data_IF_299774583110
#
_entry.id   IF_299774583110
#
_cell.length_a   1.000
_cell.length_b   1.000
_cell.length_c   1.000
_cell.angle_alpha   90.00
_cell.angle_beta   90.00
_cell.angle_gamma   90.00
#
_symmetry.space_group_name_H-M   'P 1'
#
loop_
_entity.id
_entity.type
_entity.pdbx_description
1 polymer ?
#
# COMPACT_ATOMS: atom_id res chain seq x y z
N UNK A 1 -23.88 18.05 9.82
CA UNK A 1 -22.28 17.88 9.66
C UNK A 1 -21.45 18.00 11.03
N UNK A 2 -21.65 17.17 12.05
CA UNK A 2 -20.89 16.88 13.12
C UNK A 2 -20.07 15.61 12.69
N UNK A 3 -20.58 14.64 11.54
CA UNK A 3 -19.80 13.60 11.19
C UNK A 3 -18.11 13.69 10.91
N UNK A 4 -18.04 14.77 10.20
CA UNK A 4 -16.50 14.74 10.11
C UNK A 4 -15.76 16.06 10.88
N UNK A 5 -16.36 16.13 12.04
CA UNK A 5 -15.59 16.81 13.08
C UNK A 5 -14.41 16.07 13.44
N UNK A 6 -13.06 16.27 12.43
CA UNK A 6 -11.57 15.81 12.89
C UNK A 6 -10.95 16.01 14.12
N UNK A 7 -11.13 17.41 14.12
CA UNK A 7 -10.56 17.88 15.80
C UNK A 7 -11.13 16.83 17.01
N UNK A 8 -12.22 16.51 16.99
CA UNK A 8 -12.63 15.69 17.84
C UNK A 8 -12.85 14.33 17.50
N UNK A 9 -12.40 13.93 16.92
CA UNK A 9 -12.49 12.44 16.52
C UNK A 9 -10.88 12.26 16.53
N UNK A 10 -9.87 13.11 16.18
CA UNK A 10 -8.34 12.40 16.13
C UNK A 10 -7.84 12.86 17.68
N UNK A 11 -8.91 13.63 18.46
CA UNK A 11 -8.27 13.41 19.98
C UNK A 11 -8.30 12.29 20.72
N UNK A 12 -9.74 11.64 20.55
CA UNK A 12 -9.60 9.67 20.76
C UNK A 12 -8.18 9.17 19.95
N UNK A 13 -7.86 9.72 19.20
CA UNK A 13 -6.84 8.53 18.91
C UNK A 13 -5.30 8.77 18.86
N UNK A 14 -5.18 9.78 20.74
CA UNK A 14 -3.85 9.88 21.42
C UNK A 14 -3.86 9.29 22.54
N UNK A 15 -3.64 7.90 22.29
CA UNK A 15 -3.35 6.58 23.12
C UNK A 15 -1.75 6.44 23.10
N UNK A 16 -1.72 6.04 24.64
CA UNK A 16 -0.26 5.70 24.80
C UNK A 16 0.71 4.78 23.42
N UNK A 17 -0.21 4.18 22.87
CA UNK A 17 0.14 3.12 22.21
C UNK A 17 0.43 3.65 20.80
N UNK A 18 -0.84 4.23 20.18
CA UNK A 18 -0.81 5.21 18.46
C UNK A 18 0.57 6.23 19.00
N UNK A 19 0.40 6.62 19.99
CA UNK A 19 2.02 7.94 20.42
C UNK A 19 3.19 7.33 19.69
N UNK A 20 3.06 5.81 20.40
CA UNK A 20 4.53 5.10 20.49
C UNK A 20 5.04 4.67 19.05
N UNK A 21 3.96 4.21 18.49
CA UNK A 21 4.02 3.70 17.32
C UNK A 21 4.27 4.89 16.02
N UNK A 22 3.88 6.18 16.46
CA UNK A 22 3.95 7.42 15.46
C UNK A 22 5.63 7.50 16.29
N UNK A 23 5.83 7.46 17.58
CA UNK A 23 7.71 8.16 17.67
C UNK A 23 8.27 6.62 16.99
N UNK A 24 7.96 5.23 16.65
CA UNK A 24 9.21 4.68 16.06
C UNK A 24 9.13 4.74 14.39
N UNK A 25 8.00 5.29 13.85
CA UNK A 25 8.19 5.59 12.80
C UNK A 25 8.59 6.99 11.98
N UNK A 26 8.62 7.64 13.21
CA UNK A 26 9.80 9.27 13.25
C UNK A 26 11.15 8.43 12.94
N UNK A 27 11.53 7.47 13.77
CA UNK A 27 12.61 6.82 13.93
C UNK A 27 13.22 6.61 12.50
N UNK A 28 11.95 5.51 12.16
CA UNK A 28 12.54 5.11 10.95
C UNK A 28 12.61 5.92 9.62
N UNK A 29 11.48 6.93 9.66
CA UNK A 29 12.00 7.95 8.70
C UNK A 29 12.85 8.96 8.39
N UNK A 30 13.28 8.93 9.93
CA UNK A 30 15.29 9.69 10.14
C UNK A 30 15.98 8.79 9.38
N UNK A 31 16.02 7.59 9.61
CA UNK A 31 16.82 6.49 9.29
C UNK A 31 16.82 6.48 7.45
N UNK A 32 15.45 6.40 7.14
CA UNK A 32 14.94 6.74 5.49
C UNK A 32 15.88 7.67 5.30
N UNK A 33 15.47 9.12 5.79
CA UNK A 33 16.42 10.03 4.85
C UNK A 33 17.93 9.90 4.76
N UNK A 34 18.54 9.12 6.32
CA UNK A 34 20.38 8.87 6.29
C UNK A 34 20.57 7.85 4.99
N UNK A 35 19.94 6.97 4.47
CA UNK A 35 20.00 6.58 3.82
C UNK A 35 19.68 6.74 2.55
N UNK A 36 18.78 7.38 2.14
CA UNK A 36 18.83 8.51 0.80
C UNK A 36 20.29 9.53 0.70
N UNK A 37 20.43 10.10 1.75
CA UNK A 37 21.83 10.86 1.37
C UNK A 37 23.24 9.74 1.81
N UNK A 38 23.28 8.90 1.62
CA UNK A 38 24.72 8.51 1.74
C UNK A 38 24.48 7.04 0.64
N UNK A 39 23.71 6.51 0.31
CA UNK A 39 23.30 5.44 -0.78
C UNK A 39 22.05 5.36 -1.89
N UNK A 40 21.69 6.49 -2.56
CA UNK A 40 20.61 6.50 -3.39
C UNK A 40 20.70 5.51 -4.30
N UNK A 41 21.93 5.19 -4.41
CA UNK A 41 22.05 3.69 -5.59
C UNK A 41 21.33 2.32 -5.10
N UNK A 42 21.05 2.39 -3.96
CA UNK A 42 20.80 0.91 -3.39
C UNK A 42 19.36 1.66 -3.38
N UNK A 43 18.53 2.54 -3.17
CA UNK A 43 17.14 3.37 -2.94
C UNK A 43 16.55 2.96 -4.21
N UNK A 44 17.48 3.63 -4.99
CA UNK A 44 17.00 3.38 -6.94
C UNK A 44 16.87 2.35 -7.68
N UNK A 45 17.31 1.20 -6.72
CA UNK A 45 17.50 -0.10 -7.13
C UNK A 45 15.80 -1.12 -6.69
N UNK A 46 15.23 -0.50 -5.71
CA UNK A 46 14.21 -1.20 -4.71
C UNK A 46 12.92 -0.30 -5.40
N UNK A 47 13.04 0.93 -6.16
CA UNK A 47 11.64 1.52 -6.71
C UNK A 47 11.16 0.48 -7.59
N UNK A 48 11.60 0.05 -8.76
CA UNK A 48 10.99 -0.43 -9.60
C UNK A 48 10.10 -2.12 -9.24
N UNK A 49 10.76 -2.33 -8.48
CA UNK A 49 10.37 -3.03 -7.91
C UNK A 49 9.19 -2.92 -6.78
N UNK A 50 9.59 -2.43 -6.17
CA UNK A 50 8.12 -1.39 -5.56
C UNK A 50 6.83 -1.05 -6.34
N UNK A 51 7.29 -0.42 -7.33
CA UNK A 51 6.49 0.00 -8.32
C UNK A 51 5.73 -1.52 -8.66
N UNK A 52 6.03 -2.43 -9.31
CA UNK A 52 5.69 -3.44 -9.73
C UNK A 52 5.17 -4.34 -9.07
N UNK A 53 5.10 -4.22 -7.70
CA UNK A 53 4.37 -4.90 -6.30
C UNK A 53 3.29 -4.32 -6.29
N UNK A 54 3.57 -3.11 -5.16
CA UNK A 54 2.68 -2.20 -5.51
C UNK A 54 1.33 -2.67 -6.83
N UNK A 55 1.25 -2.10 -7.91
CA UNK A 55 0.30 -2.03 -8.97
C UNK A 55 0.15 -3.70 -8.76
N UNK A 56 0.52 -5.12 -8.93
CA UNK A 56 0.05 -5.98 -8.81
C UNK A 56 -0.85 -5.84 -7.83
N UNK A 57 -0.21 -6.43 -6.63
CA UNK A 57 -1.06 -6.23 -4.72
C UNK A 57 -2.38 -5.62 -5.01
N UNK A 58 -2.54 -4.20 -5.02
CA UNK A 58 -3.18 -3.28 -5.75
C UNK A 58 -4.50 -3.98 -6.38
N UNK A 59 -4.23 -4.52 -7.40
CA UNK A 59 -5.04 -4.55 -8.35
C UNK A 59 -5.73 -6.40 -7.77
N UNK A 60 -4.81 -7.50 -7.45
CA UNK A 60 -4.90 -8.64 -7.02
C UNK A 60 -5.91 -8.55 -5.72
N UNK A 61 -6.03 -7.18 -5.03
CA UNK A 61 -7.10 -7.36 -3.51
C UNK A 61 -8.76 -7.40 -4.34
N UNK A 62 -8.48 -6.49 -5.93
CA UNK A 62 -9.77 -6.34 -6.28
C UNK A 62 -10.62 -7.40 -7.66
N UNK A 63 -9.41 -8.71 -7.12
CA UNK A 63 -9.13 -9.80 -8.07
C UNK A 63 -8.79 -9.64 -9.46
N UNK A 64 -7.96 -8.51 -9.74
CA UNK A 64 -7.76 -7.69 -10.74
C UNK A 64 -6.25 -8.62 -11.19
N UNK A 65 -6.29 -9.19 -12.35
CA UNK A 65 -4.73 -10.21 -12.31
C UNK A 65 -4.04 -10.15 -13.79
N UNK A 66 -2.97 -10.88 -13.91
CA UNK A 66 -1.93 -10.86 -15.72
C UNK A 66 -1.51 -11.73 -14.72
N UNK A 67 -0.88 -12.62 -15.80
CA UNK A 67 0.99 -13.62 -15.58
C UNK A 67 1.95 -12.42 -15.13
N UNK A 68 2.75 -12.95 -14.16
CA UNK A 68 3.77 -12.05 -13.97
C UNK A 68 4.93 -11.58 -15.37
N UNK A 69 4.75 -12.25 -16.20
CA UNK A 69 5.50 -11.73 -17.34
C UNK A 69 5.15 -10.76 -18.37
N UNK A 70 3.54 -10.94 -18.44
CA UNK A 70 2.41 -9.63 -18.75
C UNK A 70 2.88 -8.25 -18.15
N UNK A 71 2.80 -8.70 -16.28
CA UNK A 71 2.49 -7.45 -15.43
C UNK A 71 4.18 -6.52 -15.66
N UNK A 72 5.16 -7.65 -15.92
CA UNK A 72 6.73 -6.63 -16.10
C UNK A 72 6.78 -6.14 -17.46
N UNK A 73 6.35 -6.81 -18.21
CA UNK A 73 6.41 -5.84 -19.93
C UNK A 73 5.41 -4.74 -19.84
N UNK A 74 4.33 -4.60 -19.21
CA UNK A 74 3.35 -3.49 -19.25
C UNK A 74 3.98 -2.54 -17.99
N UNK A 75 4.55 -2.91 -16.85
CA UNK A 75 5.53 -2.27 -16.30
C UNK A 75 6.06 -1.48 -16.63
N UNK A 76 7.05 -2.12 -17.66
CA UNK A 76 8.29 -1.63 -18.34
C UNK A 76 8.17 -1.07 -19.82
N UNK A 77 6.76 -0.48 -19.98
CA UNK A 77 6.16 0.04 -21.28
C UNK A 77 6.53 -1.17 -22.53
N UNK A 78 6.89 -2.41 -22.45
CA UNK A 78 7.18 -2.82 -23.28
C UNK A 78 6.02 -3.45 -24.07
N UNK A 79 4.94 -3.59 -24.14
CA UNK A 79 3.58 -4.34 -24.41
C UNK A 79 2.08 -3.29 -24.12
N UNK A 80 1.39 -3.23 -24.97
CA UNK A 80 0.53 -2.94 -25.00
C UNK A 80 -0.69 -3.64 -23.88
N UNK A 81 -1.48 -3.09 -23.17
CA UNK A 81 -2.85 -3.60 -22.52
C UNK A 81 -4.04 -4.68 -23.32
N UNK A 82 -3.98 -5.80 -23.05
CA UNK A 82 -4.73 -6.89 -24.37
C UNK A 82 -6.26 -7.18 -23.62
N UNK A 83 -6.50 -7.01 -22.49
CA UNK A 83 -7.37 -7.07 -21.89
C UNK A 83 -7.92 -6.02 -21.13
N UNK A 84 -9.13 -5.98 -20.50
CA UNK A 84 -9.75 -5.16 -18.79
C UNK A 84 -8.88 -5.44 -18.01
N UNK A 85 -8.45 -6.51 -17.62
CA UNK A 85 -7.28 -6.37 -16.11
C UNK A 85 -6.08 -5.57 -16.46
N UNK A 86 -5.45 -6.01 -17.66
CA UNK A 86 -4.32 -5.45 -17.96
C UNK A 86 -4.49 -3.85 -18.05
N UNK A 87 -5.62 -3.34 -19.09
CA UNK A 87 -6.13 -1.97 -18.70
C UNK A 87 -6.14 -1.42 -17.54
N UNK A 88 -7.03 -2.21 -16.48
CA UNK A 88 -6.80 -1.11 -15.15
C UNK A 88 -5.41 -1.40 -14.43
N UNK A 89 -4.72 -2.34 -14.80
CA UNK A 89 -3.24 -2.33 -13.97
C UNK A 89 -2.64 -1.50 -14.88
N UNK A 90 -2.77 -0.92 -16.14
CA UNK A 90 -1.50 0.27 -16.67
C UNK A 90 -2.63 1.31 -16.23
N UNK A 91 -3.58 1.76 -15.86
CA UNK A 91 -4.21 2.75 -15.20
C UNK A 91 -3.73 3.13 -13.96
N UNK A 92 -3.46 1.92 -12.96
CA UNK A 92 -3.38 1.62 -11.37
C UNK A 92 -1.62 2.39 -11.57
N UNK A 93 -0.92 1.68 -12.40
CA UNK A 93 0.67 2.01 -12.79
C UNK A 93 0.60 4.07 -12.99
N UNK A 94 -0.43 4.28 -14.14
CA UNK A 94 -0.32 5.94 -14.56
C UNK A 94 0.22 6.45 -13.25
N UNK A 95 -1.45 6.01 -12.75
CA UNK A 95 -1.59 7.17 -11.31
C UNK A 95 -0.61 6.68 -10.31
N UNK A 96 0.19 5.45 -9.59
CA UNK A 96 1.23 5.28 -9.18
C UNK A 96 2.60 6.22 -9.06
N UNK A 97 2.55 6.38 -10.53
CA UNK A 97 4.51 7.16 -11.14
C UNK A 97 4.05 8.42 -11.22
N UNK A 98 2.72 8.72 -11.21
CA UNK A 98 2.21 10.73 -11.02
C UNK A 98 2.37 10.79 -9.36
N UNK A 99 1.57 9.62 -8.62
CA UNK A 99 2.05 9.98 -7.51
C UNK A 99 3.46 9.97 -6.58
N UNK A 100 4.38 9.22 -7.31
CA UNK A 100 5.14 9.10 -6.51
C UNK A 100 6.61 9.94 -6.94
N UNK A 101 6.19 10.61 -8.43
CA UNK A 101 6.75 11.19 -9.31
C UNK A 101 7.09 13.32 -8.77
N UNK A 102 5.41 13.41 -8.47
CA UNK A 102 4.65 14.80 -8.03
C UNK A 102 3.92 14.86 -6.92
N UNK A 103 3.92 13.98 -5.78
CA UNK A 103 2.89 13.64 -4.82
C UNK A 103 2.78 15.59 -4.08
N UNK A 104 4.15 16.12 -3.69
CA UNK A 104 4.01 17.19 -3.03
C UNK A 104 3.39 18.16 -3.56
N UNK A 105 3.09 18.43 -5.57
CA UNK A 105 2.45 19.18 -6.42
C UNK A 105 1.07 18.53 -6.90
N UNK A 106 0.48 17.88 -5.85
CA UNK A 106 -0.72 17.20 -5.95
C UNK A 106 -1.80 17.84 -5.10
N UNK A 107 -2.64 18.78 -4.98
CA UNK A 107 -3.43 18.76 -3.57
C UNK A 107 -4.34 18.21 -3.67
N UNK A 108 -5.33 17.98 -1.96
CA UNK A 108 -6.35 16.82 -1.37
C UNK A 108 -7.42 18.12 -2.24
N UNK A 109 -8.09 17.66 -3.13
CA UNK A 109 -9.54 18.54 -3.07
C UNK A 109 -10.24 17.33 -4.17
N UNK A 110 -11.34 17.66 -3.90
CA UNK A 110 -12.79 16.73 -4.41
C UNK A 110 -12.24 16.18 -6.41
N UNK A 111 -11.57 18.13 -6.96
CA UNK A 111 -11.66 17.66 -8.42
C UNK A 111 -10.30 17.04 -8.39
N UNK A 112 -8.74 17.07 -7.81
CA UNK A 112 -7.59 16.00 -7.84
C UNK A 112 -8.53 14.83 -7.65
N UNK A 113 -9.11 14.28 -6.96
CA UNK A 113 -9.42 12.86 -6.57
C UNK A 113 -10.58 12.60 -7.99
N UNK A 114 -11.15 13.06 -8.28
CA UNK A 114 -12.04 12.74 -9.79
C UNK A 114 -10.87 12.95 -10.82
N UNK A 115 -10.03 13.32 -10.60
CA UNK A 115 -8.70 13.29 -11.60
C UNK A 115 -7.95 12.08 -11.71
N UNK A 116 -7.62 11.24 -10.54
CA UNK A 116 -7.31 10.76 -9.77
C UNK A 116 -7.53 9.37 -10.71
N UNK A 117 -9.33 9.31 -10.31
CA UNK A 117 -10.37 8.47 -10.67
C UNK A 117 -10.38 8.23 -12.18
N UNK A 118 -10.13 9.70 -12.98
CA UNK A 118 -9.88 9.07 -14.50
C UNK A 118 -9.14 8.45 -14.72
N UNK A 119 -7.74 8.90 -14.51
CA UNK A 119 -6.51 8.52 -14.76
C UNK A 119 -6.40 7.03 -14.64
N UNK A 120 -6.19 6.44 -13.56
CA UNK A 120 -7.02 5.34 -13.05
C UNK A 120 -7.50 4.35 -14.34
N UNK A 121 -8.49 4.87 -14.55
CA UNK A 121 -9.46 4.02 -15.79
C UNK A 121 -8.99 4.85 -17.12
N UNK A 122 -7.97 6.04 -17.09
CA UNK A 122 -7.79 5.90 -18.86
C UNK A 122 -7.35 4.67 -19.76
N UNK A 123 -6.98 3.71 -20.22
CA UNK A 123 -6.64 2.90 -20.77
C UNK A 123 -8.28 2.08 -20.58
N UNK A 124 -9.21 1.67 -20.11
CA UNK A 124 -10.34 1.11 -20.51
C UNK A 124 -11.01 1.82 -20.76
N UNK A 125 -11.54 3.18 -21.13
CA UNK A 125 -12.21 4.18 -21.72
C UNK A 125 -14.08 4.66 -20.84
N UNK A 126 -13.80 3.96 -19.31
CA UNK A 126 -15.11 3.80 -18.72
C UNK A 126 -16.16 5.52 -18.88
N UNK A 127 -16.99 5.29 -18.82
CA UNK A 127 -18.02 6.59 -18.83
C UNK A 127 -18.01 7.24 -17.41
N UNK A 128 -17.75 6.29 -16.64
CA UNK A 128 -17.99 6.70 -15.21
C UNK A 128 -16.78 7.13 -14.97
N UNK A 129 -15.52 7.05 -15.52
CA UNK A 129 -14.16 7.91 -15.28
C UNK A 129 -13.95 8.95 -14.72
N UNK A 130 -13.60 9.39 -13.10
CA UNK A 130 -13.86 10.87 -12.96
C UNK A 130 -15.21 11.15 -12.72
N UNK A 131 -16.11 10.39 -12.52
CA UNK A 131 -16.79 10.76 -11.89
C UNK A 131 -17.41 10.39 -10.56
N UNK A 132 -18.30 11.12 -9.82
CA UNK A 132 -19.09 11.01 -8.54
C UNK A 132 -20.14 9.67 -9.08
N UNK A 133 -20.38 8.66 -7.85
CA UNK A 133 -21.45 7.13 -8.57
C UNK A 133 -22.83 8.51 -8.76
N UNK A 134 -23.39 7.41 -9.61
CA UNK A 134 -25.22 7.94 -10.37
C UNK A 134 -25.94 7.20 -9.47
N UNK A 135 -25.70 6.06 -8.45
CA UNK A 135 -26.47 5.34 -8.06
C UNK A 135 -25.83 4.84 -6.28
N UNK A 136 -27.03 4.50 -5.55
CA UNK A 136 -26.54 4.29 -4.05
C UNK A 136 -26.08 2.69 -4.18
N UNK A 137 -24.52 2.92 -3.79
CA UNK A 137 -23.89 0.95 -3.69
C UNK A 137 -24.13 0.51 -2.48
N UNK A 138 -23.58 -0.54 -1.98
CA UNK A 138 -23.81 -1.16 -0.79
C UNK A 138 -22.36 -2.21 -0.76
N UNK A 139 -22.10 -2.42 0.06
CA UNK A 139 -20.75 -2.91 0.16
C UNK A 139 -21.15 -4.18 1.43
N UNK A 140 -20.99 -5.34 0.35
CA UNK A 140 -21.62 -6.66 0.61
C UNK A 140 -20.44 -7.31 0.70
N UNK A 141 -20.82 -9.04 1.84
CA UNK A 141 -19.81 -9.57 2.41
C UNK A 141 -20.40 -10.89 2.15
N UNK A 142 -20.41 -12.17 1.77
CA UNK A 142 -20.57 -13.59 1.92
C UNK A 142 -20.93 -14.32 3.07
N UNK A 143 -21.57 -14.30 3.36
CA UNK A 143 -22.23 -14.91 4.86
C UNK A 143 -21.08 -16.48 4.98
N UNK A 144 -21.32 -16.63 6.45
CA UNK A 144 -20.85 -18.52 6.33
C UNK A 144 -21.88 -19.12 5.46
N UNK A 145 -23.36 -18.60 5.56
CA UNK A 145 -24.18 -19.54 4.59
C UNK A 145 -24.07 -19.28 3.28
N UNK A 146 -23.42 -18.39 2.38
CA UNK A 146 -22.45 -18.24 1.45
C UNK A 146 -23.68 -17.05 0.56
N UNK A 147 -24.70 -16.62 1.19
CA UNK A 147 -25.39 -15.62 1.12
C UNK A 147 -24.45 -14.03 1.01
N UNK A 148 -25.09 -13.30 0.19
CA UNK A 148 -24.39 -12.16 0.03
C UNK A 148 -25.22 -10.62 1.26
N UNK A 149 -24.61 -10.55 1.99
CA UNK A 149 -25.06 -9.70 3.20
C UNK A 149 -24.51 -8.82 2.95
N UNK A 150 -25.27 -7.36 2.99
CA UNK A 150 -25.04 -5.72 3.34
C UNK A 150 -24.41 -5.76 4.39
N UNK A 151 -22.88 -5.79 4.65
CA UNK A 151 -21.85 -4.87 5.53
C UNK A 151 -22.43 -3.72 6.16
N UNK A 152 -22.06 -3.33 5.28
CA UNK A 152 -21.86 -1.57 5.05
C UNK A 152 -22.59 -0.51 3.94
N UNK A 153 -23.90 0.29 4.64
CA UNK A 153 -24.28 1.29 3.27
C UNK A 153 -23.45 2.10 2.91
N UNK A 154 -22.78 2.93 2.34
CA UNK A 154 -21.83 4.31 2.12
C UNK A 154 -22.98 4.99 1.89
N UNK A 155 -22.56 6.63 1.87
CA UNK A 155 -23.21 7.70 1.88
C UNK A 155 -24.48 7.43 0.32
N UNK A 156 -25.34 8.41 0.40
CA UNK A 156 -26.03 8.20 -0.96
C UNK A 156 -25.37 8.67 -2.03
N UNK A 157 -25.75 8.47 -3.76
CA UNK A 157 -25.15 9.40 -4.84
C UNK A 157 -25.51 10.71 -4.38
N UNK A 158 -26.29 10.94 -3.89
CA UNK A 158 -27.11 12.45 -4.07
C UNK A 158 -25.69 12.84 -2.75
N UNK A 159 -25.66 12.55 -1.75
CA UNK A 159 -24.52 13.28 -0.64
C UNK A 159 -23.48 13.25 -0.58
N UNK A 160 -22.60 12.08 -2.22
CA UNK A 160 -21.60 12.05 -2.30
C UNK A 160 -20.39 13.42 -2.37
N UNK A 161 -20.81 14.07 -3.52
CA UNK A 161 -20.15 15.47 -3.51
C UNK A 161 -19.58 16.18 -2.30
N UNK A 162 -20.85 16.29 -1.68
CA UNK A 162 -20.48 17.02 -0.62
C UNK A 162 -20.33 16.69 0.99
N UNK A 163 -20.23 15.08 0.89
CA UNK A 163 -19.50 14.22 1.45
C UNK A 163 -17.61 14.35 1.01
N UNK A 164 -17.42 14.09 0.23
CA UNK A 164 -16.31 14.23 -0.55
C UNK A 164 -15.41 15.65 -0.30
N UNK A 165 -16.21 16.86 -0.55
CA UNK A 165 -15.68 18.06 -0.18
C UNK A 165 -15.64 18.38 1.11
N UNK A 166 -16.38 17.93 1.89
CA UNK A 166 -15.80 18.02 4.01
C UNK A 166 -15.13 17.49 4.47
N UNK A 167 -14.97 15.90 3.90
CA UNK A 167 -13.48 15.77 4.19
C UNK A 167 -12.25 15.91 3.70
N UNK A 168 -12.47 16.48 2.62
CA UNK A 168 -10.53 17.32 2.12
C UNK A 168 -10.82 18.56 3.02
N UNK A 169 -11.97 19.29 3.02
CA UNK A 169 -11.88 20.66 4.27
C UNK A 169 -11.04 19.94 5.62
N UNK A 170 -11.82 19.40 5.99
CA UNK A 170 -11.26 18.85 7.59
C UNK A 170 -9.71 18.40 7.24
N UNK A 171 -9.48 17.77 6.48
CA UNK A 171 -7.99 16.96 6.50
C UNK A 171 -6.88 18.45 6.25
N UNK A 172 -7.73 19.41 5.44
CA UNK A 172 -6.67 20.82 5.10
C UNK A 172 -6.71 21.32 5.96
N UNK A 173 -7.74 21.66 7.04
CA UNK A 173 -7.90 22.30 8.39
C UNK A 173 -6.80 21.92 9.09
N UNK A 174 -7.10 20.37 9.52
CA UNK A 174 -6.15 19.99 10.57
C UNK A 174 -4.39 19.64 10.13
N UNK A 175 -4.37 19.31 8.96
CA UNK A 175 -2.73 19.90 8.39
C UNK A 175 -2.83 21.40 8.63
N UNK A 176 -2.96 22.41 8.83
CA UNK A 176 -2.52 24.14 8.76
C UNK A 176 -2.57 24.00 9.95
N UNK A 177 -3.69 23.51 11.17
CA UNK A 177 -3.45 24.02 12.45
C UNK A 177 -2.15 23.13 13.23
N UNK A 178 -1.96 22.28 12.24
CA UNK A 178 -1.12 21.45 13.02
C UNK A 178 -0.64 20.77 14.69
N UNK A 179 -2.06 20.71 14.50
CA UNK A 179 -2.17 20.41 16.15
C UNK A 179 -1.63 19.26 16.18
N UNK A 180 -2.24 18.23 15.52
CA UNK A 180 -1.86 16.17 15.10
C UNK A 180 -0.74 15.90 14.15
N UNK A 181 -0.38 14.31 14.40
CA UNK A 181 0.20 14.27 13.64
C UNK A 181 -0.67 14.06 12.12
N UNK A 182 0.39 14.32 11.34
CA UNK A 182 -0.56 14.32 9.95
C UNK A 182 -0.66 13.05 9.24
N UNK A 183 -0.03 12.12 9.93
CA UNK A 183 -0.38 10.71 9.94
C UNK A 183 -1.44 10.16 10.10
N UNK A 184 -1.96 10.40 11.02
CA UNK A 184 -3.16 10.25 11.93
C UNK A 184 -4.54 11.05 11.20
N UNK A 185 -4.29 12.39 10.62
CA UNK A 185 -4.79 13.14 9.58
C UNK A 185 -5.00 12.39 8.23
N UNK A 186 -4.33 12.08 8.00
CA UNK A 186 -4.08 11.14 6.45
C UNK A 186 -5.11 10.03 6.92
N UNK A 187 -4.73 9.13 7.63
CA UNK A 187 -5.47 7.92 7.73
C UNK A 187 -6.80 7.76 7.92
N UNK A 188 -7.66 9.24 9.29
CA UNK A 188 -8.74 9.11 9.07
C UNK A 188 -9.54 9.75 7.79
N UNK A 189 -8.82 10.52 7.09
CA UNK A 189 -9.09 10.82 5.90
C UNK A 189 -9.54 9.93 4.74
N UNK A 190 -8.65 8.93 4.78
CA UNK A 190 -8.67 7.36 4.20
C UNK A 190 -9.75 6.76 4.47
N UNK A 191 -10.00 6.22 5.68
CA UNK A 191 -11.02 6.18 6.01
C UNK A 191 -12.13 6.20 5.93
N UNK A 192 -12.69 7.63 6.07
CA UNK A 192 -13.74 8.23 5.59
C UNK A 192 -13.98 8.40 3.94
N UNK A 193 -13.06 8.34 3.20
CA UNK A 193 -12.75 8.24 1.93
C UNK A 193 -13.90 6.53 1.53
N UNK A 194 -12.89 5.79 2.42
CA UNK A 194 -13.47 4.33 1.83
C UNK A 194 -15.01 4.16 2.71
N UNK A 195 -15.29 4.92 3.48
CA UNK A 195 -16.63 5.02 3.82
C UNK A 195 -17.46 5.39 2.90
N UNK A 196 -17.62 6.63 2.42
CA UNK A 196 -18.15 7.29 1.66
C UNK A 196 -18.48 6.23 0.46
N UNK A 197 -17.42 5.76 0.13
CA UNK A 197 -17.37 5.15 -1.46
C UNK A 197 -17.64 5.38 -2.41
N UNK A 198 -17.08 7.06 -2.95
CA UNK A 198 -17.34 8.09 -3.88
C UNK A 198 -17.98 7.31 -5.10
N UNK A 199 -17.57 6.86 -5.37
CA UNK A 199 -16.91 6.32 -7.04
C UNK A 199 -18.09 4.88 -7.57
N UNK A 200 -18.34 4.42 -8.73
CA UNK A 200 -19.41 3.31 -8.96
C UNK A 200 -18.28 2.04 -8.90
N UNK A 201 -17.33 2.52 -9.02
CA UNK A 201 -15.83 1.42 -9.48
C UNK A 201 -14.71 1.93 -8.58
N UNK A 202 -13.66 0.92 -8.61
CA UNK A 202 -12.08 1.48 -8.03
C UNK A 202 -12.00 2.12 -6.78
N UNK A 203 -12.92 1.90 -5.86
CA UNK A 203 -12.77 3.18 -4.78
C UNK A 203 -11.72 2.43 -3.89
N UNK A 204 -11.58 0.71 -3.83
CA UNK A 204 -10.38 0.16 -2.99
C UNK A 204 -9.35 0.59 -3.39
N UNK A 205 -9.18 0.37 -5.06
CA UNK A 205 -7.78 0.96 -5.71
C UNK A 205 -7.38 2.57 -5.44
N UNK A 206 -8.35 3.67 -5.38
CA UNK A 206 -8.40 4.66 -5.34
C UNK A 206 -7.73 5.18 -4.00
N UNK A 207 -8.18 4.77 -2.59
CA UNK A 207 -8.40 4.68 -1.15
C UNK A 207 -6.89 3.91 -0.88
N UNK A 208 -6.42 3.34 -1.61
CA UNK A 208 -4.98 3.13 -1.58
C UNK A 208 -3.51 3.64 -2.30
N UNK A 209 -3.66 4.13 -3.60
CA UNK A 209 -3.09 5.45 -3.70
C UNK A 209 -3.45 6.48 -3.29
N UNK A 210 -4.35 7.49 -2.50
CA UNK A 210 -4.56 8.26 -1.62
C UNK A 210 -3.75 8.19 -0.47
N UNK A 211 -3.92 7.00 -0.05
CA UNK A 211 -2.83 6.18 1.33
C UNK A 211 -1.40 6.93 0.63
N UNK A 212 -0.72 6.44 -0.68
CA UNK A 212 0.54 6.68 -1.09
C UNK A 212 0.31 8.43 -0.66
N UNK A 213 -0.72 9.11 -1.27
CA UNK A 213 0.14 10.42 -1.80
C UNK A 213 -0.25 11.26 -0.84
N UNK A 214 -1.39 10.52 0.51
CA UNK A 214 -1.22 11.55 1.92
C UNK A 214 0.46 10.94 2.37
N UNK A 215 0.30 10.01 2.83
CA UNK A 215 1.48 9.31 3.32
C UNK A 215 2.81 10.39 2.32
N UNK A 216 2.80 10.82 1.48
CA UNK A 216 4.63 10.49 1.05
C UNK A 216 4.41 12.61 1.19
N UNK A 217 3.33 13.17 1.36
CA UNK A 217 3.02 14.48 1.32
C UNK A 217 3.45 14.88 3.26
N UNK A 218 3.39 13.92 3.67
CA UNK A 218 3.32 13.80 5.69
C UNK A 218 5.31 13.85 5.51
N UNK A 219 5.78 13.05 4.51
CA UNK A 219 7.57 13.21 4.32
C UNK A 219 7.55 11.59 4.82
N UNK A 220 7.02 10.34 4.92
CA UNK A 220 6.42 9.17 5.05
C UNK A 220 6.84 8.43 3.44
N UNK A 221 7.92 8.55 3.00
CA UNK A 221 8.22 7.96 1.97
C UNK A 221 8.37 6.20 1.42
N UNK A 222 8.14 5.56 2.56
CA UNK A 222 8.73 4.00 2.63
C UNK A 222 8.28 3.46 1.35
N UNK A 223 6.80 3.91 0.78
CA UNK A 223 6.01 3.49 -0.21
C UNK A 223 7.12 3.43 -1.53
N UNK A 224 7.93 4.47 -1.76
CA UNK A 224 8.62 3.96 -2.75
C UNK A 224 9.68 2.97 -3.04
N UNK A 225 10.15 2.00 -1.83
CA UNK A 225 10.98 1.70 -1.66
C UNK A 225 10.49 0.41 -1.23
N UNK A 226 9.02 0.01 -0.63
CA UNK A 226 8.64 -0.88 -0.34
C UNK A 226 6.90 -0.49 -0.12
N UNK A 227 6.40 -1.46 -1.05
CA UNK A 227 4.74 -1.54 -1.39
C UNK A 227 4.19 -1.96 -0.01
N UNK A 228 3.17 -0.93 0.73
CA UNK A 228 2.57 -1.05 1.06
C UNK A 228 1.36 -1.81 0.76
N UNK A 229 1.08 -1.84 -0.49
CA UNK A 229 -0.45 -2.35 -0.54
C UNK A 229 -0.04 -4.16 -0.89
N UNK A 230 1.11 -4.46 -0.62
CA UNK A 230 2.00 -6.10 -0.57
C UNK A 230 1.52 -6.19 0.85
N UNK A 231 2.09 -5.51 1.57
CA UNK A 231 1.68 -5.68 2.99
C UNK A 231 0.30 -6.19 3.71
N UNK A 232 -0.39 -4.92 2.60
CA UNK A 232 -2.25 -5.16 2.81
C UNK A 232 -2.66 -6.48 1.80
N UNK A 233 -2.20 -6.60 0.96
CA UNK A 233 -2.58 -7.73 0.65
C UNK A 233 -2.05 -9.35 1.07
N UNK A 234 -1.15 -9.49 1.67
CA UNK A 234 -0.01 -10.33 2.95
C UNK A 234 -1.47 -10.05 3.90
N UNK A 235 -2.22 -9.17 4.31
CA UNK A 235 -2.98 -9.47 5.68
C UNK A 235 -4.12 -8.76 5.34
N UNK A 236 -5.03 -9.35 4.17
CA UNK A 236 -6.04 -9.08 3.88
C UNK A 236 -7.39 -9.37 4.60
N UNK A 237 -7.20 -10.41 4.96
CA UNK A 237 -8.51 -10.52 5.79
C UNK A 237 -8.07 -9.84 7.40
N UNK A 238 -7.11 -9.41 8.06
CA UNK A 238 -7.23 -8.48 8.95
C UNK A 238 -6.98 -6.71 8.57
N UNK A 239 -6.72 -6.40 7.19
CA UNK A 239 -7.42 -5.37 6.65
C UNK A 239 -8.76 -4.79 6.71
N UNK A 240 -9.60 -5.90 6.42
CA UNK A 240 -11.18 -5.90 5.82
C UNK A 240 -11.53 -6.28 7.30
N UNK A 241 -10.99 -6.95 8.32
CA UNK A 241 -11.38 -6.83 10.08
C UNK A 241 -11.36 -5.37 10.46
N UNK A 242 -10.06 -4.74 10.34
CA UNK A 242 -9.88 -3.53 10.91
C UNK A 242 -10.86 -2.66 10.16
N UNK A 243 -11.27 -2.52 8.78
CA UNK A 243 -12.13 -1.32 7.99
C UNK A 243 -13.67 -1.58 8.79
N UNK A 244 -14.04 -3.27 8.92
CA UNK A 244 -15.26 -3.44 9.57
C UNK A 244 -15.40 -3.01 10.95
N UNK A 245 -14.17 -3.09 12.00
CA UNK A 245 -14.34 -2.97 13.29
C UNK A 245 -14.82 -1.26 13.23
N UNK A 246 -14.04 -0.52 12.17
CA UNK A 246 -14.31 1.16 12.13
C UNK A 246 -15.43 1.92 11.49
N UNK A 247 -16.16 1.04 11.30
CA UNK A 247 -17.00 1.57 10.48
C UNK A 247 -18.74 1.25 11.45
N UNK A 248 -18.27 0.47 12.38
CA UNK A 248 -19.52 0.63 13.01
C UNK A 248 -20.01 2.08 13.69
N UNK A 249 -21.30 2.36 13.47
CA UNK A 249 -21.63 3.51 13.98
C UNK A 249 -21.20 4.92 13.42
N UNK A 250 -20.27 4.29 12.25
CA UNK A 250 -19.57 5.44 11.03
C UNK A 250 -20.73 6.83 10.97
N UNK A 251 -22.05 6.11 10.17
CA UNK A 251 -22.85 7.09 9.92
C UNK A 251 -23.71 8.08 10.83
N UNK A 252 -23.50 7.87 12.10
CA UNK A 252 -24.01 8.58 12.81
C UNK A 252 -22.93 9.40 13.83
N UNK A 253 -21.66 9.43 13.33
CA UNK A 253 -20.42 9.97 13.47
C UNK A 253 -19.86 9.65 14.83
N UNK A 254 -20.20 8.30 15.49
CA UNK A 254 -20.03 7.53 16.79
C UNK A 254 -18.91 6.35 16.27
N UNK A 255 -18.53 6.15 15.18
CA UNK A 255 -17.61 4.92 15.23
C UNK A 255 -15.97 5.48 15.86
N UNK A 256 -15.05 4.86 16.00
CA UNK A 256 -13.52 4.34 16.57
C UNK A 256 -13.17 4.14 15.06
N UNK A 257 -12.27 5.20 15.39
CA UNK A 257 -11.06 4.71 14.13
C UNK A 257 -9.92 4.32 14.51
N UNK A 258 -9.58 3.46 15.52
CA UNK A 258 -8.10 2.94 16.43
C UNK A 258 -7.99 1.82 15.95
N UNK A 259 -9.07 0.95 15.23
CA UNK A 259 -8.34 -0.62 14.84
C UNK A 259 -7.86 -0.44 12.99
N UNK A 260 -8.77 0.81 12.49
CA UNK A 260 -7.93 0.99 11.38
C UNK A 260 -7.18 1.71 11.80
N UNK A 261 -6.55 2.44 12.10
CA UNK A 261 -5.45 3.29 12.60
C UNK A 261 -4.25 2.62 12.70
N UNK A 262 -4.28 2.07 13.85
CA UNK A 262 -3.70 1.06 14.75
C UNK A 262 -3.12 -0.04 13.33
N UNK A 263 -3.90 -0.88 12.93
CA UNK A 263 -3.48 -1.54 11.60
C UNK A 263 -2.94 -0.89 10.68
N UNK A 264 -2.98 0.61 10.42
CA UNK A 264 -2.55 0.82 9.46
C UNK A 264 -0.87 1.30 9.31
N UNK A 265 -0.57 1.55 11.04
CA UNK A 265 0.41 2.00 11.49
C UNK A 265 1.35 1.34 11.97
N UNK A 266 0.27 -0.93 11.62
CA UNK A 266 1.37 -1.76 11.77
C UNK A 266 2.10 -2.28 10.13
N UNK A 267 1.38 -1.80 9.58
CA UNK A 267 1.74 -1.98 7.83
C UNK A 267 2.93 -1.07 7.64
N UNK A 268 2.48 0.12 8.12
CA UNK A 268 3.90 1.27 7.63
C UNK A 268 4.84 0.87 8.09
N UNK A 269 5.31 0.51 10.05
CA UNK A 269 6.07 -0.23 10.50
C UNK A 269 6.80 -1.32 10.07
N UNK A 270 6.19 -2.48 9.00
CA UNK A 270 6.35 -3.83 8.88
C UNK A 270 7.31 -3.47 7.48
N UNK A 271 6.97 -2.07 6.89
CA UNK A 271 7.56 -1.62 5.52
C UNK A 271 8.99 -0.99 5.57
N UNK A 272 8.89 -0.25 6.45
CA UNK A 272 10.42 0.85 7.24
C UNK A 272 11.26 -0.69 7.77
N UNK A 273 10.59 -1.74 8.55
CA UNK A 273 11.43 -2.72 8.82
C UNK A 273 12.28 -3.46 7.77
N UNK A 274 10.90 -4.08 6.72
CA UNK A 274 11.88 -4.21 5.30
C UNK A 274 12.46 -3.41 4.61
N UNK A 275 12.68 -1.74 4.26
CA UNK A 275 13.56 -1.28 3.96
C UNK A 275 14.72 -1.43 4.77
N UNK A 276 15.33 -1.32 5.90
CA UNK A 276 15.95 -1.50 6.98
C UNK A 276 16.84 -2.98 6.90
N UNK A 277 16.01 -3.24 6.26
CA UNK A 277 16.69 -5.32 6.04
C UNK A 277 17.24 -5.32 5.04
N UNK A 278 16.65 -4.39 3.70
CA UNK A 278 16.82 -4.63 2.27
C UNK A 278 17.76 -3.63 2.23
N UNK A 279 18.81 -2.55 2.91
CA UNK A 279 19.43 -1.53 3.12
C UNK A 279 20.48 -2.61 3.46
N UNK A 280 20.40 -2.81 4.54
CA UNK A 280 21.36 -3.62 5.44
C UNK A 280 22.19 -4.53 4.37
N UNK A 281 21.12 -5.77 3.72
CA UNK A 281 21.72 -6.86 3.00
C UNK A 281 22.79 -6.42 1.63
N UNK A 282 22.01 -5.11 1.19
CA UNK A 282 22.84 -4.03 -0.20
C UNK A 282 23.57 -3.08 0.25
N UNK A 283 23.93 -2.81 1.35
CA UNK A 283 25.29 -2.32 2.17
C UNK A 283 26.39 -3.45 2.19
N UNK A 284 25.67 -4.47 2.57
CA UNK A 284 26.40 -5.64 2.89
C UNK A 284 27.87 -5.79 2.19
N UNK A 285 28.41 -7.12 2.50
CA UNK A 285 29.52 -7.46 1.25
C UNK A 285 29.55 -6.73 -0.26
N UNK A 286 29.75 -6.81 -0.87
CA UNK A 286 30.01 -6.58 -2.40
C UNK A 286 29.69 -7.96 -3.00
N UNK A 287 29.16 -8.63 -4.07
CA UNK A 287 28.77 -9.18 -5.05
C UNK A 287 26.99 -10.14 -4.57
N UNK A 288 26.56 -11.24 -5.16
CA UNK A 288 25.64 -11.75 -5.39
C UNK A 288 25.84 -12.77 -4.17
N UNK A 289 27.03 -13.18 -3.60
CA UNK A 289 27.16 -14.32 -2.81
C UNK A 289 27.09 -13.64 -1.31
N UNK A 290 27.87 -12.71 -1.26
CA UNK A 290 27.89 -11.63 0.05
C UNK A 290 26.65 -11.65 0.20
N UNK A 291 25.74 -10.77 -0.61
CA UNK A 291 24.18 -10.63 -0.29
C UNK A 291 23.66 -11.36 0.59
N UNK A 292 23.61 -12.91 -0.69
CA UNK A 292 22.54 -13.48 -0.20
C UNK A 292 23.35 -14.34 1.30
N UNK A 293 24.33 -14.43 1.55
CA UNK A 293 24.74 -15.01 3.01
C UNK A 293 24.34 -13.83 3.99
N UNK A 294 24.20 -12.46 3.48
CA UNK A 294 24.09 -11.95 4.49
C UNK A 294 22.23 -11.79 4.34
N UNK A 295 22.02 -11.73 3.64
CA UNK A 295 20.23 -12.08 3.49
C UNK A 295 19.93 -13.61 4.89
N UNK A 296 20.52 -14.22 4.44
CA UNK A 296 20.26 -15.99 4.79
C UNK A 296 20.58 -15.43 6.60
N UNK A 297 21.48 -14.76 6.98
CA UNK A 297 22.10 -14.41 8.53
C UNK A 297 21.22 -13.74 9.00
N UNK A 298 20.11 -13.30 8.39
CA UNK A 298 19.36 -12.23 8.92
C UNK A 298 17.72 -13.21 8.83
N UNK A 299 17.75 -14.12 8.14
CA UNK A 299 16.61 -14.53 7.88
C UNK A 299 16.13 -15.53 8.84
N UNK A 300 14.78 -15.04 9.37
CA UNK A 300 14.26 -16.17 10.65
C UNK A 300 13.47 -16.89 9.97
N UNK A 301 13.44 -18.24 10.08
CA UNK A 301 12.65 -19.22 9.10
C UNK A 301 13.09 -19.73 7.67
N UNK A 302 12.19 -19.76 6.82
CA UNK A 302 12.15 -19.94 5.47
C UNK A 302 11.58 -19.10 4.39
N UNK A 303 12.53 -19.05 3.54
CA UNK A 303 12.20 -18.01 2.72
C UNK A 303 12.05 -19.32 1.10
N UNK A 304 11.05 -18.56 0.37
CA UNK A 304 11.16 -19.11 -0.96
C UNK A 304 11.96 -18.67 -2.35
N UNK A 305 12.11 -19.44 -3.00
CA UNK A 305 13.07 -18.46 -4.12
C UNK A 305 12.78 -16.86 -4.83
N UNK A 306 11.36 -16.94 -4.68
CA UNK A 306 10.51 -15.68 -5.14
C UNK A 306 10.89 -14.97 -3.87
N UNK A 307 10.90 -15.27 -2.37
CA UNK A 307 10.88 -14.12 -1.27
C UNK A 307 12.20 -13.46 -1.57
N UNK A 308 13.17 -14.43 -2.11
CA UNK A 308 14.84 -14.43 -1.63
C UNK A 308 15.41 -13.34 -3.01
N UNK A 309 14.77 -13.12 -4.42
CA UNK A 309 14.72 -12.33 -5.52
C UNK A 309 14.02 -10.94 -4.96
N UNK A 310 12.59 -10.61 -4.49
CA UNK A 310 12.12 -10.19 -4.04
C UNK A 310 12.91 -8.83 -2.95
N UNK A 311 13.82 -9.69 -1.89
CA UNK A 311 14.17 -9.31 -0.95
C UNK A 311 15.79 -8.88 -1.73
N UNK A 312 16.06 -9.05 -3.31
CA UNK A 312 17.66 -9.20 -3.36
C UNK A 312 17.20 -8.82 -4.85
N UNK A 313 16.91 -7.43 -5.39
CA UNK A 313 16.45 -7.03 -6.60
C UNK A 313 17.14 -6.94 -7.61
N UNK A 314 18.67 -6.48 -7.12
CA UNK A 314 19.97 -6.05 -7.69
C UNK A 314 20.87 -7.07 -8.02
N UNK A 315 20.09 -8.42 -7.82
CA UNK A 315 20.42 -9.62 -8.06
C UNK A 315 19.68 -10.25 -8.88
N UNK A 316 20.09 -10.46 -10.44
CA UNK A 316 19.55 -11.85 -11.33
C UNK A 316 19.40 -13.00 -10.89
N UNK A 317 18.25 -13.18 -11.30
CA UNK A 317 17.57 -14.80 -11.03
C UNK A 317 18.71 -15.61 -11.26
N UNK A 318 19.72 -15.77 -12.57
CA UNK A 318 20.45 -16.70 -12.53
C UNK A 318 21.79 -16.94 -11.90
N UNK A 319 22.07 -15.73 -11.42
CA UNK A 319 23.22 -15.15 -10.23
C UNK A 319 22.73 -16.09 -8.59
N UNK A 320 21.28 -15.44 -8.34
CA UNK A 320 20.32 -16.16 -7.40
C UNK A 320 20.75 -18.14 -7.29
N UNK A 321 20.17 -18.66 -8.21
CA UNK A 321 20.19 -20.07 -8.55
C UNK A 321 21.22 -20.57 -8.06
N UNK A 322 22.70 -20.17 -8.91
CA UNK A 322 23.82 -20.31 -8.95
C UNK A 322 24.36 -20.18 -7.15
N UNK A 323 24.27 -18.60 -6.52
CA UNK A 323 24.54 -18.81 -5.27
C UNK A 323 23.79 -19.94 -4.18
N UNK A 324 22.37 -19.94 -4.29
CA UNK A 324 21.78 -20.78 -3.41
C UNK A 324 22.35 -22.35 -3.49
N UNK A 325 22.71 -22.83 -4.50
CA UNK A 325 23.22 -24.04 -4.88
C UNK A 325 24.25 -23.97 -4.46
N UNK A 326 25.39 -23.04 -4.53
CA UNK A 326 26.74 -23.09 -3.64
C UNK A 326 26.46 -22.97 -2.11
N UNK A 327 25.31 -22.68 -1.15
CA UNK A 327 24.87 -21.96 -0.16
C UNK A 327 24.39 -23.50 0.29
N UNK A 328 24.37 -24.11 -0.68
CA UNK A 328 23.55 -25.52 0.14
C UNK A 328 24.35 -26.54 -0.50
N UNK A 329 25.72 -26.16 -1.16
CA UNK A 329 26.65 -27.03 -1.48
C UNK A 329 27.60 -27.30 0.19
N UNK A 330 27.40 -26.30 0.56
CA UNK A 330 29.03 -25.70 1.55
C UNK A 330 27.78 -26.01 3.10
N UNK A 331 26.43 -26.02 3.11
CA UNK A 331 26.25 -26.53 3.79
C UNK A 331 25.58 -25.35 4.90
N UNK A 332 25.58 -23.72 4.45
CA UNK A 332 25.09 -22.68 4.79
C UNK A 332 23.68 -22.67 4.61
N UNK A 333 22.88 -23.29 4.07
CA UNK A 333 21.39 -23.44 3.95
C UNK A 333 21.22 -24.99 3.59
N UNK A 334 19.62 -24.91 3.93
CA UNK A 334 19.32 -26.08 3.52
C UNK A 334 17.93 -25.91 2.54
N UNK A 335 17.89 -26.61 1.82
CA UNK A 335 16.45 -27.05 1.53
C UNK A 335 14.87 -27.66 1.93
N UNK A 336 14.26 -26.99 1.83
CA UNK A 336 13.29 -27.54 2.75
C UNK A 336 12.18 -27.67 1.28
N UNK A 337 10.34 -28.39 1.78
CA UNK A 337 9.34 -29.08 0.99
C UNK A 337 10.19 -29.09 -0.50
N UNK A 338 9.27 -29.31 -1.51
CA UNK A 338 9.39 -29.79 -3.08
C UNK A 338 8.51 -29.23 -4.18
N UNK A 339 8.81 -29.13 -5.03
CA UNK A 339 8.22 -28.50 -5.84
C UNK A 339 7.52 -27.07 -5.59
N UNK A 340 6.19 -26.55 -5.73
CA UNK A 340 5.83 -25.54 -5.59
C UNK A 340 6.21 -24.89 -4.05
N UNK A 341 6.52 -25.85 -2.80
CA UNK A 341 6.89 -25.57 -1.79
C UNK A 341 8.29 -25.87 -1.37
N UNK A 342 9.07 -25.10 -2.60
CA UNK A 342 10.66 -24.93 -2.31
C UNK A 342 10.93 -23.92 -1.67
N UNK A 343 11.44 -24.15 -0.04
CA UNK A 343 11.92 -22.88 0.69
C UNK A 343 13.38 -23.72 0.86
N UNK A 344 14.31 -22.43 1.55
CA UNK A 344 15.45 -22.45 2.20
C UNK A 344 15.54 -21.36 3.35
N UNK A 345 16.06 -22.39 3.94
CA UNK A 345 16.45 -21.57 5.34
C UNK A 345 18.14 -21.61 5.87
N UNK A 346 18.27 -20.93 6.66
CA UNK A 346 19.80 -21.28 7.48
C UNK A 346 19.61 -22.46 8.46
N UNK A 347 20.47 -23.24 8.02
CA UNK A 347 21.41 -24.44 9.01
C UNK A 347 21.60 -24.03 10.26
#
# INVERSE_FOLDING_TARGET
MAQFDYSRKLSTLMSPEIMSSIGDMREHRGRQALYEATRPDVLESLVEVAKIQSTSASNKIENIATSDKRLRDLMAEKAEPKNRDEREIAGYRFVLDTIHERHDAVPVTPGVILQLHRDLYWFTGDSFAGRWKDSDNVIAERSASGEMVARFRPVSAAATPAAVDAICREYRAQIEAGTYDPVLVSLVFVFDFVSIHPFNDGNGRMSRLLTLLLLYRCGYTVGKYVSIEKEIERSKETYYEALGASSAGWQDGENDYTPFVTYMLGVMTACYKELDRRFAIAAGPKGGEGMLRAYFEQLVGAATKRDIMDANPSISKRTVERVLKKLQDDGTIEKTGSARSTAYRKR
#
